data_IF_931735262998
#
_entry.id   IF_931735262998
#
_cell.length_a   1.000
_cell.length_b   1.000
_cell.length_c   1.000
_cell.angle_alpha   90.00
_cell.angle_beta   90.00
_cell.angle_gamma   90.00
#
_symmetry.space_group_name_H-M   'P 1'
#
loop_
_entity.id
_entity.type
_entity.pdbx_description
1 polymer ?
#
# COMPACT_ATOMS: atom_id res chain seq x y z
N UNK A 1 52.15 -22.85 -19.17
CA UNK A 1 51.16 -22.23 -19.93
C UNK A 1 49.29 -22.07 -19.64
N UNK A 2 49.87 -20.55 -19.40
CA UNK A 2 48.97 -19.80 -18.58
C UNK A 2 47.33 -19.77 -19.25
N UNK A 3 46.79 -19.73 -19.45
CA UNK A 3 45.33 -19.18 -20.31
C UNK A 3 45.07 -18.18 -19.54
N UNK A 4 45.21 -16.85 -19.78
CA UNK A 4 44.31 -15.69 -19.27
C UNK A 4 42.70 -15.72 -19.75
N UNK A 5 42.00 -15.42 -18.68
CA UNK A 5 40.83 -15.36 -18.49
C UNK A 5 40.23 -13.95 -19.03
N UNK A 6 39.65 -13.66 -20.05
CA UNK A 6 38.79 -12.04 -20.20
C UNK A 6 38.04 -11.48 -19.71
N UNK A 7 37.80 -10.50 -19.06
CA UNK A 7 36.40 -9.98 -18.63
C UNK A 7 35.69 -9.56 -19.73
N UNK A 8 34.77 -9.26 -18.80
CA UNK A 8 33.61 -8.75 -19.32
C UNK A 8 31.99 -9.51 -20.34
N UNK A 9 30.91 -9.93 -19.38
CA UNK A 9 29.90 -9.69 -19.91
C UNK A 9 29.28 -9.20 -18.97
N UNK A 10 29.02 -8.35 -18.84
CA UNK A 10 27.69 -7.92 -18.35
C UNK A 10 26.52 -7.72 -19.43
N UNK A 11 25.58 -7.92 -19.57
CA UNK A 11 23.91 -7.85 -20.15
C UNK A 11 23.64 -9.34 -20.77
N UNK A 12 23.06 -9.49 -19.51
CA UNK A 12 21.05 -9.78 -19.44
C UNK A 12 20.61 -10.16 -18.50
N UNK A 13 19.26 -8.68 -18.47
CA UNK A 13 18.05 -9.41 -17.53
C UNK A 13 17.52 -10.55 -17.85
N UNK A 14 16.90 -10.84 -16.48
CA UNK A 14 15.93 -11.99 -16.31
C UNK A 14 16.48 -13.59 -16.69
N UNK A 15 16.35 -13.94 -15.42
CA UNK A 15 15.72 -15.14 -15.03
C UNK A 15 15.70 -15.81 -13.76
N UNK A 16 14.89 -15.74 -12.75
CA UNK A 16 15.05 -16.13 -10.96
C UNK A 16 15.57 -17.41 -11.39
N UNK A 17 15.77 -18.53 -10.03
CA UNK A 17 16.33 -19.32 -9.53
C UNK A 17 17.64 -19.61 -9.68
N UNK A 18 18.09 -19.91 -7.87
CA UNK A 18 17.63 -20.32 -7.03
C UNK A 18 18.95 -20.49 -6.16
N UNK A 19 18.64 -19.64 -5.24
CA UNK A 19 19.10 -20.06 -3.49
C UNK A 19 18.26 -20.44 -2.40
N UNK A 20 18.00 -21.31 -1.94
CA UNK A 20 17.43 -21.64 -1.04
C UNK A 20 17.90 -22.03 -0.01
N UNK A 21 17.67 -20.65 0.98
CA UNK A 21 18.30 -20.80 2.14
C UNK A 21 17.08 -20.44 3.02
N UNK A 22 16.55 -21.75 4.00
CA UNK A 22 16.10 -21.69 5.03
C UNK A 22 15.79 -20.53 6.24
N UNK A 23 15.44 -19.80 5.77
CA UNK A 23 14.51 -18.52 6.55
C UNK A 23 13.36 -19.09 7.64
N UNK A 24 13.62 -19.86 8.69
CA UNK A 24 12.40 -20.08 9.61
C UNK A 24 12.08 -19.10 9.56
N UNK A 25 10.49 -18.38 9.04
CA UNK A 25 9.73 -17.64 9.32
C UNK A 25 9.53 -17.86 10.90
N UNK A 26 9.41 -16.60 11.86
CA UNK A 26 9.03 -16.48 12.55
C UNK A 26 7.24 -16.81 12.78
N UNK A 27 6.70 -17.13 13.92
CA UNK A 27 5.13 -17.57 13.70
C UNK A 27 4.81 -16.05 13.59
N UNK A 28 3.94 -16.22 12.46
CA UNK A 28 3.14 -14.77 12.05
C UNK A 28 2.16 -14.60 13.03
N UNK A 29 2.29 -13.57 14.05
CA UNK A 29 0.96 -13.68 14.84
C UNK A 29 0.05 -13.06 13.67
N UNK A 30 -1.53 -13.34 14.31
CA UNK A 30 -2.82 -13.34 13.49
C UNK A 30 -2.86 -11.88 13.45
N UNK A 31 -3.37 -11.00 11.86
CA UNK A 31 -3.53 -10.06 11.76
C UNK A 31 -2.73 -8.77 11.71
N UNK A 32 -1.46 -8.89 10.63
CA UNK A 32 -1.11 -7.69 10.75
C UNK A 32 -1.74 -6.78 9.70
N UNK A 33 -2.79 -7.25 9.36
CA UNK A 33 -4.09 -5.80 8.62
C UNK A 33 -4.37 -4.70 9.36
N UNK A 34 -4.31 -5.00 10.95
CA UNK A 34 -4.86 -3.40 11.59
C UNK A 34 -3.42 -2.62 11.83
N UNK A 35 -2.31 -3.10 11.88
CA UNK A 35 -1.31 -2.13 12.15
C UNK A 35 -0.68 -1.60 10.58
N UNK A 36 -1.16 -2.07 9.66
CA UNK A 36 -1.15 -1.55 8.38
C UNK A 36 -1.97 -0.16 7.90
N UNK A 37 -3.49 -1.06 8.35
CA UNK A 37 -4.54 -0.35 8.21
C UNK A 37 -4.26 1.25 8.87
N UNK A 38 -3.46 0.99 10.62
CA UNK A 38 -3.41 2.27 11.07
C UNK A 38 -2.29 3.09 10.01
N UNK A 39 -0.89 2.81 9.82
CA UNK A 39 0.22 3.09 9.17
C UNK A 39 -0.14 3.48 7.69
N UNK A 40 -1.73 3.12 6.92
CA UNK A 40 -2.34 3.53 5.95
C UNK A 40 -2.48 4.92 6.33
N UNK A 41 -3.23 5.26 7.21
CA UNK A 41 -4.58 6.58 7.44
C UNK A 41 -3.39 7.38 7.02
N UNK A 42 -4.15 8.46 6.22
CA UNK A 42 -3.61 9.73 5.84
C UNK A 42 -2.70 10.44 6.57
N UNK A 43 -3.33 10.96 7.77
CA UNK A 43 -2.83 11.67 8.57
C UNK A 43 -1.30 11.18 9.31
N UNK A 44 -1.01 9.56 9.53
CA UNK A 44 -0.20 9.36 9.69
C UNK A 44 1.38 9.37 8.62
N UNK A 45 0.91 8.97 7.39
CA UNK A 45 1.44 9.36 6.26
C UNK A 45 1.99 10.66 5.84
N UNK A 46 0.96 11.59 5.90
CA UNK A 46 1.35 13.37 6.31
C UNK A 46 2.21 13.53 7.14
N UNK A 47 2.23 13.33 8.11
CA UNK A 47 3.16 13.52 9.43
C UNK A 47 4.80 13.17 8.93
N UNK A 48 4.53 11.60 8.53
CA UNK A 48 5.63 11.42 8.13
C UNK A 48 6.52 12.23 6.80
N UNK A 49 5.84 12.28 5.91
CA UNK A 49 6.01 12.93 4.88
C UNK A 49 6.71 14.53 5.34
N UNK A 50 5.89 15.33 5.92
CA UNK A 50 6.27 16.46 6.57
C UNK A 50 7.88 15.99 7.70
N UNK A 51 8.36 15.05 8.29
CA UNK A 51 9.32 14.90 8.97
C UNK A 51 10.25 14.82 8.07
N UNK A 52 10.09 14.08 6.78
CA UNK A 52 11.17 13.66 6.06
C UNK A 52 11.79 14.91 5.38
N UNK A 53 10.65 15.58 4.73
CA UNK A 53 10.76 16.79 4.16
C UNK A 53 11.97 18.09 4.74
N UNK A 54 11.48 18.01 6.64
CA UNK A 54 12.30 18.59 7.39
C UNK A 54 13.42 17.99 7.51
N UNK A 55 13.87 16.88 7.96
CA UNK A 55 15.18 16.19 7.35
C UNK A 55 15.93 16.30 6.28
N UNK A 56 14.97 16.51 5.34
CA UNK A 56 16.05 16.89 3.86
C UNK A 56 16.23 18.31 3.86
N UNK A 57 15.55 18.79 4.73
CA UNK A 57 16.34 20.53 5.25
C UNK A 57 17.37 20.77 5.30
N UNK A 58 17.57 20.22 6.62
CA UNK A 58 18.29 19.74 7.23
C UNK A 58 20.11 19.45 7.25
N UNK A 59 19.79 17.90 6.30
CA UNK A 59 20.41 17.54 6.05
C UNK A 59 22.00 18.37 5.23
N UNK A 60 22.62 18.11 5.73
CA UNK A 60 23.99 18.85 5.52
C UNK A 60 24.97 18.54 4.19
N UNK A 61 24.50 16.48 4.31
CA UNK A 61 24.88 15.85 2.80
C UNK A 61 24.16 15.41 1.45
N UNK A 62 24.60 16.12 0.58
CA UNK A 62 23.12 16.25 -0.56
C UNK A 62 22.83 14.58 -0.80
N UNK A 63 23.83 13.35 -0.28
CA UNK A 63 23.09 12.20 -0.95
C UNK A 63 22.10 12.21 0.00
N UNK A 64 21.81 12.30 1.71
CA UNK A 64 20.92 12.19 2.62
C UNK A 64 19.92 13.15 2.22
N UNK A 65 20.04 14.45 1.42
CA UNK A 65 18.96 14.46 1.05
C UNK A 65 17.93 14.08 0.25
N UNK A 66 19.08 14.05 -1.06
CA UNK A 66 18.52 12.95 -1.45
C UNK A 66 17.50 11.41 -1.40
N UNK A 67 18.24 10.97 -0.53
CA UNK A 67 17.18 9.70 -0.06
C UNK A 67 16.02 10.25 1.00
N UNK A 68 16.09 11.43 1.37
CA UNK A 68 14.80 12.03 2.65
C UNK A 68 13.46 12.51 1.51
N UNK A 69 14.27 13.26 0.48
CA UNK A 69 13.38 13.22 -0.44
C UNK A 69 12.78 12.32 -1.33
N UNK A 70 12.70 11.11 -1.57
CA UNK A 70 12.45 9.95 -2.28
C UNK A 70 11.67 9.38 -0.90
N UNK A 71 11.62 9.43 0.20
CA UNK A 71 11.44 8.95 1.44
C UNK A 71 10.08 10.03 1.58
N UNK A 72 10.13 11.62 1.19
CA UNK A 72 8.90 12.20 1.21
C UNK A 72 8.18 11.82 0.11
N UNK A 73 8.59 11.56 -0.80
CA UNK A 73 7.70 11.35 -2.27
C UNK A 73 6.91 10.33 -2.31
N UNK A 74 7.34 9.02 -1.17
CA UNK A 74 6.86 7.59 -1.15
C UNK A 74 5.81 8.03 0.13
N UNK A 75 5.97 8.97 1.08
CA UNK A 75 4.94 9.36 2.21
C UNK A 75 3.67 9.99 2.01
N UNK A 76 4.05 10.98 0.75
CA UNK A 76 3.03 11.98 0.09
C UNK A 76 2.16 10.71 -1.07
N UNK A 77 2.84 9.85 -1.59
CA UNK A 77 2.34 8.94 -2.27
C UNK A 77 1.68 7.77 -1.78
N UNK A 78 1.44 7.20 -0.76
CA UNK A 78 0.54 6.62 0.20
C UNK A 78 -0.03 7.20 0.88
N UNK A 79 -0.28 8.55 1.37
CA UNK A 79 -1.30 9.36 2.24
C UNK A 79 -2.37 9.66 1.06
N UNK A 80 -1.81 10.21 -0.91
CA UNK A 80 -2.82 10.23 -1.47
C UNK A 80 -3.45 8.65 -1.90
N UNK A 81 -2.76 7.78 -1.44
CA UNK A 81 -3.99 6.71 -1.69
C UNK A 81 -4.55 6.33 -0.16
N UNK A 82 -4.25 6.67 0.62
CA UNK A 82 -5.14 6.36 1.71
C UNK A 82 -6.23 7.02 1.50
N UNK A 83 -6.31 8.19 0.84
CA UNK A 83 -7.51 9.21 0.78
C UNK A 83 -8.49 8.89 -0.30
N UNK A 84 -8.01 7.97 -1.26
CA UNK A 84 -8.82 7.57 -2.52
C UNK A 84 -9.41 6.36 -2.12
N UNK A 85 -8.83 5.53 -0.84
CA UNK A 85 -9.03 4.29 -0.41
C UNK A 85 -10.42 4.58 0.39
N UNK A 86 -10.51 5.66 1.19
CA UNK A 86 -11.96 5.86 2.26
C UNK A 86 -12.77 6.70 1.43
N UNK A 87 -12.16 7.35 0.55
CA UNK A 87 -13.27 8.32 -0.25
C UNK A 87 -14.40 6.77 -0.96
N UNK A 88 -13.40 5.71 -1.97
CA UNK A 88 -14.32 4.63 -2.36
C UNK A 88 -14.96 3.89 -1.51
N UNK A 89 -14.35 4.07 0.00
CA UNK A 89 -15.10 3.30 0.77
C UNK A 89 -16.34 3.90 1.18
N UNK A 90 -16.77 5.24 1.34
CA UNK A 90 -17.55 6.44 1.41
C UNK A 90 -18.69 6.09 0.35
N UNK A 91 -18.00 6.15 -1.23
CA UNK A 91 -18.61 5.54 -2.13
C UNK A 91 -19.57 4.23 -2.01
N UNK A 92 -19.05 3.25 -1.63
CA UNK A 92 -19.51 1.75 -1.64
C UNK A 92 -20.79 1.71 -0.46
N UNK A 93 -20.39 2.34 0.72
CA UNK A 93 -20.96 2.45 1.91
C UNK A 93 -22.47 3.47 1.38
N UNK A 94 -22.61 4.14 0.31
CA UNK A 94 -23.86 5.12 -0.24
C UNK A 94 -24.31 3.81 -0.61
N UNK A 95 -23.58 3.43 -1.93
CA UNK A 95 -24.25 2.27 -3.03
C UNK A 95 -25.06 1.31 -2.17
N UNK A 96 -24.16 0.47 -1.33
CA UNK A 96 -24.67 -0.31 -0.53
C UNK A 96 -25.97 0.10 0.30
N UNK A 97 -26.18 1.40 0.85
CA UNK A 97 -27.36 1.88 1.48
C UNK A 97 -28.37 1.56 0.70
N UNK A 98 -28.51 2.21 -0.48
CA UNK A 98 -29.35 2.77 -1.16
C UNK A 98 -29.89 1.39 -2.03
N UNK A 99 -28.71 -0.06 -2.46
CA UNK A 99 -29.45 -0.93 -2.64
C UNK A 99 -30.35 -1.95 -1.67
N UNK A 100 -29.63 -1.81 -0.25
CA UNK A 100 -30.53 -1.78 1.06
C UNK A 100 -31.95 -1.67 0.99
N UNK A 101 -32.12 -0.08 0.94
CA UNK A 101 -33.58 0.42 1.07
C UNK A 101 -34.12 0.05 -0.56
N UNK A 102 -33.55 -0.07 -1.75
CA UNK A 102 -34.19 -0.84 -3.05
C UNK A 102 -34.74 -2.27 -2.35
N UNK A 103 -34.00 -3.10 -1.86
CA UNK A 103 -34.38 -4.52 -1.77
C UNK A 103 -35.63 -4.83 -0.72
N UNK A 104 -34.96 -3.71 0.58
CA UNK A 104 -36.36 -3.56 1.71
C UNK A 104 -38.17 -2.93 1.00
N UNK A 105 -37.95 -2.25 -0.10
CA UNK A 105 -38.92 -2.00 -0.44
C UNK A 105 -39.49 -3.06 -1.57
N UNK A 106 -39.17 -3.60 -2.43
CA UNK A 106 -39.37 -4.84 -3.18
C UNK A 106 -39.89 -5.69 -2.71
N UNK A 107 -38.74 -6.34 -1.23
CA UNK A 107 -39.79 -7.40 -0.03
C UNK A 107 -40.33 -6.80 0.29
N UNK A 108 -40.86 -5.62 0.40
CA UNK A 108 -41.78 -5.13 1.44
C UNK A 108 -42.91 -5.20 0.39
N UNK A 109 -43.24 -4.82 -0.76
CA UNK A 109 -44.30 -5.02 -1.80
C UNK A 109 -44.41 -6.54 -2.59
N UNK A 110 -43.29 -7.51 -2.49
CA UNK A 110 -43.79 -8.51 -2.36
C UNK A 110 -44.50 -9.49 -1.63
N UNK A 111 -44.01 -9.47 -0.40
CA UNK A 111 -45.04 -9.80 0.83
C UNK A 111 -46.15 -8.88 1.20
N UNK A 112 -46.31 -7.88 0.66
CA UNK A 112 -47.96 -7.68 0.34
C UNK A 112 -48.89 -8.16 -0.52
N UNK A 113 -48.22 -8.43 -1.77
CA UNK A 113 -48.57 -9.52 -2.54
C UNK A 113 -48.95 -10.95 -2.56
N UNK A 114 -48.86 -11.51 -1.16
CA UNK A 114 -48.50 -12.86 -0.92
C UNK A 114 -49.38 -13.12 0.32
N UNK A 115 -49.96 -12.09 0.87
CA UNK A 115 -51.22 -12.21 2.04
C UNK A 115 -52.75 -11.75 1.20
N UNK A 116 -52.79 -12.03 -0.24
CA UNK A 116 -54.48 -11.81 -0.61
C UNK A 116 -54.93 -13.23 -1.52
#
# INVERSE_FOLDING_TARGET
>A
MARKAPSTCRLLTDFRCRARRLVVVPDIPPSTNERAKMADSYKVCSERADAAAEAARNATLDNVRQRELRAEKTWRGLATQAKAVDEQRQKMAREKAAQQEAQERDEEAASATTDA
#
